data_IF_202136390222
#
_entry.id   IF_202136390222
#
_cell.length_a   1.000
_cell.length_b   1.000
_cell.length_c   1.000
_cell.angle_alpha   90.00
_cell.angle_beta   90.00
_cell.angle_gamma   90.00
#
_symmetry.space_group_name_H-M   'P 1'
#
loop_
_entity.id
_entity.type
_entity.pdbx_description
1 polymer ?
#
# COMPACT_ATOMS: atom_id res chain seq x y z
N UNK A 1 10.91 1.29 -14.94
CA UNK A 1 10.92 1.36 -13.42
C UNK A 1 12.44 1.14 -13.56
N UNK A 2 13.07 1.68 -13.03
CA UNK A 2 14.66 1.21 -13.33
C UNK A 2 15.43 1.54 -11.49
N UNK A 3 14.39 2.47 -10.69
CA UNK A 3 14.65 3.64 -9.45
C UNK A 3 13.92 3.38 -8.69
N UNK A 4 13.06 2.41 -9.03
CA UNK A 4 11.89 2.39 -7.17
C UNK A 4 12.84 2.72 -6.18
N UNK A 5 12.57 3.52 -4.96
CA UNK A 5 13.03 3.27 -3.59
C UNK A 5 11.48 2.44 -2.55
N UNK A 6 12.12 1.97 -1.65
CA UNK A 6 11.19 1.49 -0.83
C UNK A 6 9.68 2.56 -0.37
N UNK A 7 10.33 4.18 -0.41
CA UNK A 7 10.03 5.14 -0.43
C UNK A 7 8.51 5.40 -1.33
N UNK A 8 9.07 4.97 -2.64
CA UNK A 8 7.72 5.16 -4.05
C UNK A 8 6.99 3.70 -3.77
N UNK A 9 7.07 2.55 -3.11
CA UNK A 9 6.38 1.66 -3.02
C UNK A 9 5.30 2.10 -2.43
N UNK A 10 5.62 2.56 -0.82
CA UNK A 10 4.83 3.26 0.21
C UNK A 10 3.92 4.35 -0.44
N UNK A 11 4.50 5.56 -0.95
CA UNK A 11 3.97 6.69 -1.36
C UNK A 11 2.68 6.53 -2.47
N UNK A 12 2.93 5.31 -3.42
CA UNK A 12 1.80 4.79 -4.29
C UNK A 12 1.00 3.98 -3.70
N UNK A 13 1.00 3.14 -3.12
CA UNK A 13 -0.11 2.89 -1.71
C UNK A 13 -0.61 3.60 -1.14
N UNK A 14 0.08 5.17 -0.43
CA UNK A 14 -0.40 6.27 0.36
C UNK A 14 -1.59 6.83 -1.21
N UNK A 15 -1.19 6.95 -2.08
CA UNK A 15 -1.12 7.95 -2.91
C UNK A 15 -2.97 7.24 -3.03
N UNK A 16 -2.29 5.84 -3.63
CA UNK A 16 -4.11 5.13 -3.87
C UNK A 16 -5.21 4.95 -2.91
N UNK A 17 -4.38 4.78 -1.67
CA UNK A 17 -5.39 4.43 -0.11
C UNK A 17 -6.19 5.68 0.06
N UNK A 18 -5.27 6.87 -0.30
CA UNK A 18 -6.34 8.31 -0.23
C UNK A 18 -7.31 8.35 -1.16
N UNK A 19 -7.45 7.99 -2.96
CA UNK A 19 -8.18 8.14 -3.48
C UNK A 19 -9.37 7.17 -3.04
N UNK A 20 -9.09 6.53 -2.55
CA UNK A 20 -10.10 5.08 -2.67
C UNK A 20 -10.64 5.85 -1.21
N UNK A 21 -10.45 6.34 0.10
CA UNK A 21 -10.96 6.54 1.09
C UNK A 21 -11.55 7.94 0.92
N UNK A 22 -11.43 9.04 -0.27
CA UNK A 22 -12.10 10.08 -1.02
C UNK A 22 -13.43 9.22 -1.51
N UNK A 23 -13.11 8.65 -1.95
CA UNK A 23 -14.10 7.86 -3.01
C UNK A 23 -15.76 7.20 -1.86
N UNK A 24 -14.94 6.48 -1.09
CA UNK A 24 -15.66 5.97 0.12
C UNK A 24 -16.30 6.69 0.57
N UNK A 25 -16.00 7.97 1.21
CA UNK A 25 -16.19 9.07 1.99
C UNK A 25 -17.11 10.24 1.72
N UNK A 26 -17.46 10.59 0.35
CA UNK A 26 -17.63 11.58 -0.71
C UNK A 26 -18.86 11.05 -2.20
N UNK A 27 -18.22 9.61 -2.27
CA UNK A 27 -19.15 8.95 -3.53
C UNK A 27 -19.59 7.81 -3.41
N UNK A 28 -19.94 6.75 -2.34
CA UNK A 28 -20.79 5.71 -2.02
C UNK A 28 -21.45 5.86 -1.11
N UNK A 29 -22.57 5.55 -1.81
CA UNK A 29 -23.95 5.17 -0.75
C UNK A 29 -23.89 4.09 0.44
N UNK A 30 -24.04 4.41 1.64
CA UNK A 30 -23.37 3.55 2.55
C UNK A 30 -22.02 3.65 3.25
N UNK A 31 -21.02 4.65 2.56
CA UNK A 31 -19.50 4.15 2.62
C UNK A 31 -19.12 5.14 3.73
N UNK A 32 -19.80 5.12 4.62
CA UNK A 32 -19.61 5.47 6.63
C UNK A 32 -19.65 4.15 7.16
N UNK A 33 -19.83 3.25 6.68
CA UNK A 33 -20.03 1.78 7.29
C UNK A 33 -18.54 1.06 6.70
N UNK A 34 -17.61 1.64 5.76
CA UNK A 34 -16.34 1.57 5.06
C UNK A 34 -15.21 2.50 5.80
N UNK A 35 -15.90 3.81 5.68
CA UNK A 35 -14.55 5.15 5.95
C UNK A 35 -13.21 4.32 6.61
N UNK A 36 -14.01 4.24 8.08
CA UNK A 36 -13.24 4.04 8.97
C UNK A 36 -11.90 3.26 8.57
N UNK A 37 -12.05 1.84 7.85
CA UNK A 37 -11.23 0.80 7.29
C UNK A 37 -10.10 1.92 6.38
N UNK A 38 -10.60 2.31 5.51
CA UNK A 38 -10.49 3.06 4.27
C UNK A 38 -9.03 4.09 5.45
N UNK A 39 -9.78 4.65 6.73
CA UNK A 39 -9.23 6.12 6.82
C UNK A 39 -7.96 5.16 7.78
N UNK A 40 -8.33 4.33 8.58
CA UNK A 40 -7.54 3.55 9.33
C UNK A 40 -6.06 2.99 8.07
N UNK A 41 -6.41 2.57 7.05
CA UNK A 41 -5.07 1.90 6.22
C UNK A 41 -4.45 3.32 5.58
N UNK A 42 -4.90 4.75 5.79
CA UNK A 42 -4.47 5.85 5.34
C UNK A 42 -3.59 6.07 5.92
N UNK A 43 -4.04 5.98 7.82
CA UNK A 43 -3.02 6.81 8.83
C UNK A 43 -2.11 5.53 8.76
N UNK A 44 -1.80 4.32 9.09
CA UNK A 44 -1.03 3.09 8.66
C UNK A 44 0.52 3.33 7.61
N UNK A 45 -0.45 4.06 6.82
CA UNK A 45 0.65 4.16 5.28
C UNK A 45 1.13 5.26 5.73
N UNK A 46 0.69 6.52 6.40
CA UNK A 46 1.79 7.92 6.57
C UNK A 46 2.10 7.48 7.68
N UNK A 47 2.17 6.56 8.64
CA UNK A 47 2.89 6.05 9.91
C UNK A 47 3.96 5.67 9.06
N UNK A 48 4.25 4.36 8.16
CA UNK A 48 5.13 4.08 7.63
C UNK A 48 6.07 4.55 6.56
N UNK A 49 5.44 5.70 6.11
CA UNK A 49 5.94 6.74 5.13
C UNK A 49 6.74 7.78 6.29
N UNK A 50 6.44 8.39 7.14
CA UNK A 50 7.10 8.74 8.06
C UNK A 50 8.69 7.82 8.93
N UNK A 51 8.34 6.41 8.84
CA UNK A 51 9.16 5.78 9.40
C UNK A 51 10.69 5.98 8.41
N UNK A 52 10.22 5.58 7.08
CA UNK A 52 10.93 5.43 6.04
C UNK A 52 11.84 6.64 5.58
N UNK A 53 10.91 8.03 5.91
CA UNK A 53 11.66 9.21 5.76
C UNK A 53 12.28 10.24 6.78
N UNK A 54 12.37 9.08 8.21
CA UNK A 54 12.94 9.39 9.29
C UNK A 54 12.71 10.52 10.39
N UNK A 55 10.96 11.02 10.03
CA UNK A 55 10.40 11.64 10.45
C UNK A 55 9.26 11.18 12.05
N UNK A 56 9.14 9.89 11.82
CA UNK A 56 8.73 8.78 13.01
C UNK A 56 10.01 8.52 13.29
N UNK A 57 10.52 7.88 14.40
CA UNK A 57 11.54 6.75 14.87
C UNK A 57 11.34 5.96 15.63
N UNK A 58 9.94 6.18 16.21
CA UNK A 58 9.36 4.88 17.39
C UNK A 58 8.74 3.50 16.32
N UNK A 59 9.43 2.92 16.45
CA UNK A 59 9.40 1.77 15.16
C UNK A 59 8.15 0.43 15.62
N UNK A 60 7.90 0.84 17.26
CA UNK A 60 7.00 -0.19 17.89
C UNK A 60 5.73 -0.28 17.17
N UNK A 61 4.97 0.78 16.73
CA UNK A 61 3.92 0.46 15.93
C UNK A 61 4.18 -0.16 14.55
N UNK A 62 5.18 -0.30 13.79
CA UNK A 62 5.24 -1.36 12.83
C UNK A 62 4.61 -3.06 13.48
N UNK A 63 4.74 -3.08 14.48
CA UNK A 63 3.87 -4.81 15.17
C UNK A 63 2.46 -4.11 15.32
N UNK A 64 2.02 -3.40 14.83
CA UNK A 64 0.49 -3.47 14.54
C UNK A 64 -0.39 -2.70 13.43
N UNK A 65 0.67 -2.92 12.51
CA UNK A 65 -0.11 -2.91 11.25
C UNK A 65 -0.69 -3.75 10.97
N UNK A 66 -1.71 -3.33 10.38
CA UNK A 66 -3.11 -4.36 9.94
C UNK A 66 -3.50 -4.27 8.29
N UNK A 67 -2.83 -3.05 7.59
CA UNK A 67 -3.31 -3.33 6.28
C UNK A 67 -3.27 -3.92 5.11
N UNK A 68 -2.04 -4.82 5.35
CA UNK A 68 -1.34 -6.58 4.36
C UNK A 68 -2.74 -7.42 4.86
N UNK A 69 -3.18 -7.15 5.81
CA UNK A 69 -4.10 -8.31 6.31
C UNK A 69 -5.59 -7.54 5.56
N UNK A 70 -5.98 -6.48 5.08
CA UNK A 70 -7.25 -5.82 3.86
C UNK A 70 -7.06 -6.26 2.77
N UNK A 71 -5.47 -6.11 2.39
CA UNK A 71 -5.00 -6.50 1.02
C UNK A 71 -5.71 -7.81 0.11
N UNK A 72 -5.18 -8.77 0.81
CA UNK A 72 -5.84 -10.34 0.79
C UNK A 72 -7.23 -10.36 0.78
N UNK A 73 -8.02 -10.04 2.45
CA UNK A 73 -8.69 -10.45 2.75
C UNK A 73 -10.00 -9.64 1.88
N UNK A 74 -9.79 -8.33 2.09
CA UNK A 74 -11.03 -7.52 1.16
C UNK A 74 -10.89 -6.98 -0.51
N UNK A 75 -9.58 -7.11 -1.08
CA UNK A 75 -9.63 -6.21 -2.04
C UNK A 75 -9.03 -6.94 -3.13
N UNK A 76 -8.67 -8.09 -3.39
CA UNK A 76 -7.63 -9.71 -3.52
C UNK A 76 -8.75 -9.54 -5.12
N UNK A 77 -10.13 -9.59 -5.23
CA UNK A 77 -11.12 -9.74 -6.27
C UNK A 77 -11.51 -8.66 -6.49
N UNK A 78 -11.76 -7.39 -5.55
CA UNK A 78 -12.58 -6.53 -5.87
C UNK A 78 -11.48 -4.88 -6.54
N UNK A 79 -10.73 -5.08 -6.17
CA UNK A 79 -9.87 -3.93 -6.19
C UNK A 79 -8.05 -4.10 -6.21
N UNK A 80 -7.49 -4.96 -6.86
CA UNK A 80 -6.73 -5.83 -7.25
C UNK A 80 -5.50 -4.97 -7.45
N UNK A 81 -5.29 -4.10 -7.98
CA UNK A 81 -4.40 -3.08 -8.08
C UNK A 81 -4.31 -2.55 -6.86
N UNK A 82 -5.22 -1.91 -5.56
CA UNK A 82 -5.40 -1.72 -4.68
C UNK A 82 -4.42 -2.94 -3.68
N UNK A 83 -4.68 -3.87 -4.02
CA UNK A 83 -4.12 -4.86 -3.21
C UNK A 83 -3.00 -5.10 -3.21
N UNK A 84 -2.04 -4.92 -4.29
CA UNK A 84 -0.75 -5.27 -4.92
C UNK A 84 0.20 -4.00 -4.37
N UNK A 85 -0.76 -2.96 -4.18
CA UNK A 85 0.16 -2.10 -3.55
C UNK A 85 0.18 -1.80 -2.55
N UNK A 86 -1.00 -2.45 -1.70
CA UNK A 86 -0.87 -2.40 -0.34
C UNK A 86 -0.34 -3.37 0.20
N UNK A 87 0.06 -4.82 -0.40
CA UNK A 87 1.13 -6.14 -0.04
C UNK A 87 2.43 -5.69 -0.59
N UNK A 88 2.65 -5.06 -1.59
CA UNK A 88 3.86 -4.38 -1.81
C UNK A 88 4.59 -3.62 -0.70
N UNK A 89 3.75 -2.40 -0.11
CA UNK A 89 4.32 -1.41 1.28
C UNK A 89 4.07 -2.57 2.43
N UNK A 90 3.39 -3.57 2.55
CA UNK A 90 3.40 -3.94 3.93
C UNK A 90 4.21 -5.48 3.54
N UNK A 91 4.91 -5.96 2.34
CA UNK A 91 6.25 -6.53 2.82
C UNK A 91 7.28 -5.22 2.81
N UNK A 92 7.55 -4.44 2.61
CA UNK A 92 8.81 -3.42 3.24
C UNK A 92 7.93 -3.34 4.56
N UNK A 93 7.18 -2.76 5.54
CA UNK A 93 6.90 -2.83 6.37
C UNK A 93 7.43 -4.07 7.30
N UNK A 94 7.00 -5.30 6.86
CA UNK A 94 7.44 -6.14 7.32
C UNK A 94 9.29 -6.76 7.81
N UNK A 95 9.58 -6.14 6.62
CA UNK A 95 11.13 -6.18 6.65
C UNK A 95 11.88 -5.49 7.76
N UNK A 96 11.29 -3.88 7.51
CA UNK A 96 11.38 -2.65 8.55
C UNK A 96 11.47 -3.45 9.76
N UNK A 97 10.50 -3.67 10.15
CA UNK A 97 10.22 -4.23 11.73
C UNK A 97 10.98 -5.16 12.15
N UNK A 98 11.32 -6.11 11.17
CA UNK A 98 12.30 -7.47 11.67
C UNK A 98 13.78 -6.66 11.64
N UNK A 99 14.08 -5.13 11.88
CA UNK A 99 15.81 -4.89 11.35
C UNK A 99 16.30 -5.26 10.40
N UNK A 100 15.51 -5.94 8.93
CA UNK A 100 16.18 -6.19 7.90
C UNK A 100 16.30 -5.23 7.16
N UNK A 101 17.94 -5.60 6.17
CA UNK A 101 18.24 -5.06 4.71
C UNK A 101 16.39 -4.71 4.16
N UNK A 102 16.09 -4.15 3.69
CA UNK A 102 15.02 -3.82 2.65
C UNK A 102 15.23 -4.08 1.21
N UNK A 103 14.78 -5.41 0.90
CA UNK A 103 14.50 -5.52 -0.07
C UNK A 103 13.36 -5.36 -1.42
N UNK A 104 13.71 -4.94 -2.36
CA UNK A 104 12.38 -4.52 -3.03
C UNK A 104 11.74 -5.89 -3.37
N UNK A 105 10.36 -5.34 -3.76
CA UNK A 105 9.00 -6.42 -4.40
C UNK A 105 9.15 -6.72 -5.83
N UNK A 106 9.82 -5.84 -6.49
CA UNK A 106 11.01 -6.17 -8.00
C UNK A 106 11.67 -7.43 -7.70
N UNK A 107 12.83 -7.13 -6.62
CA UNK A 107 13.92 -7.46 -6.79
C UNK A 107 13.49 -9.44 -5.68
N UNK A 108 12.43 -9.47 -5.83
CA UNK A 108 12.16 -10.73 -4.99
C UNK A 108 11.11 -11.42 -5.86
N UNK A 109 10.01 -11.12 -6.93
CA UNK A 109 9.14 -11.89 -7.59
C UNK A 109 9.86 -11.18 -8.63
N UNK A 110 9.58 -12.77 -9.72
CA UNK A 110 10.45 -13.06 -10.52
C UNK A 110 9.31 -12.66 -11.44
N UNK A 111 7.98 -12.35 -11.11
CA UNK A 111 6.75 -12.61 -11.95
C UNK A 111 6.53 -10.58 -11.90
N UNK A 112 7.41 -9.85 -11.28
CA UNK A 112 6.59 -8.54 -10.87
C UNK A 112 6.53 -7.41 -11.83
N UNK A 113 7.13 -7.63 -13.32
CA UNK A 113 7.43 -6.97 -14.66
C UNK A 113 6.25 -7.51 -15.18
N UNK A 114 5.63 -8.77 -15.03
CA UNK A 114 4.46 -8.72 -15.98
C UNK A 114 3.25 -8.23 -14.94
N UNK A 115 3.11 -8.78 -14.06
CA UNK A 115 2.12 -8.35 -12.98
C UNK A 115 1.70 -6.87 -13.38
N UNK A 116 2.97 -5.75 -12.91
CA UNK A 116 2.67 -4.73 -13.16
C UNK A 116 2.95 -4.02 -14.21
N UNK A 117 2.72 -5.24 -15.28
CA UNK A 117 2.21 -4.46 -16.97
C UNK A 117 0.80 -4.64 -17.17
N UNK A 118 0.34 -5.89 -16.41
CA UNK A 118 -1.22 -5.95 -16.36
C UNK A 118 -1.64 -5.33 -15.85
N UNK A 119 -1.34 -4.81 -14.40
CA UNK A 119 -1.91 -3.91 -13.68
C UNK A 119 -2.41 -2.75 -14.01
N UNK A 120 -1.38 -2.47 -14.54
CA UNK A 120 -1.09 -1.06 -15.63
C UNK A 120 -2.18 -0.77 -17.25
N UNK A 121 -1.73 -1.96 -17.49
CA UNK A 121 -3.23 -2.26 -18.93
C UNK A 121 -5.09 -2.12 -18.13
N UNK A 122 -5.23 -2.58 -17.11
CA UNK A 122 -5.93 -3.01 -16.33
C UNK A 122 -6.50 -1.39 -16.19
N UNK A 123 -5.50 -0.80 -15.00
CA UNK A 123 -6.04 0.01 -14.01
C UNK A 123 -5.31 1.25 -14.69
N UNK A 124 -5.32 2.04 -15.62
CA UNK A 124 -4.45 2.98 -16.40
C UNK A 124 -4.43 4.82 -15.74
N UNK A 125 -5.89 4.68 -14.65
CA UNK A 125 -6.10 5.50 -14.78
C UNK A 125 -5.58 5.71 -12.48
N UNK A 126 -5.26 4.34 -12.23
CA UNK A 126 -5.11 4.31 -11.10
C UNK A 126 -3.45 3.92 -10.58
N UNK A 127 -3.04 2.82 -11.85
CA UNK A 127 -1.61 2.70 -12.12
C UNK A 127 -0.53 3.67 -11.65
N UNK A 128 -0.57 5.17 -12.15
CA UNK A 128 0.03 5.95 -12.13
C UNK A 128 -0.08 7.49 -10.93
N UNK A 129 -1.08 6.69 -10.08
CA UNK A 129 -1.32 7.84 -8.79
C UNK A 129 -0.77 8.02 -8.32
#
# INVERSE_FOLDING_TARGET
>A
MKNDTALDYVDRALRLAKKRHHHIKYNVIGGDTLEPMYNSIVQQLIFLHNIITGQETDKAKLWKLTFGMYATKEFEVTDPIFEDRLGDAFYIASQIRRGLKVKLPHQVDPNFDSKQKELESLYPDDFYV
#
